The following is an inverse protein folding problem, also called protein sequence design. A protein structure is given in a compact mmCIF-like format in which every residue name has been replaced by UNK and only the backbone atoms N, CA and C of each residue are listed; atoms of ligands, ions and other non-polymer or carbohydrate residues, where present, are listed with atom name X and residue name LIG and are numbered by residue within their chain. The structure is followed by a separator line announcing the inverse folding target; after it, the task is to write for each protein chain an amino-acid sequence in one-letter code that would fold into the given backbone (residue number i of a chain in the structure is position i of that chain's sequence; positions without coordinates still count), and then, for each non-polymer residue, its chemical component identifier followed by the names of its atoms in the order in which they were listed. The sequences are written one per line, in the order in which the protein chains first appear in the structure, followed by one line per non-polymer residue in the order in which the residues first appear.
data_IF_559837652099
#
_entry.id   IF_559837652099
#
_cell.length_a   1.000
_cell.length_b   1.000
_cell.length_c   1.000
_cell.angle_alpha   90.00
_cell.angle_beta   90.00
_cell.angle_gamma   90.00
#
_symmetry.space_group_name_H-M   'P 1'
#
loop_
_entity.id
_entity.type
_entity.pdbx_description
1 polymer ?
#
# COMPACT_ATOMS: atom_id res chain seq x y z
N UNK A 1 -7.45 13.19 0.51
CA UNK A 1 -6.36 12.00 0.39
C UNK A 1 -7.24 10.69 0.74
N UNK A 2 -7.19 9.91 0.39
CA UNK A 2 -8.12 8.47 0.61
C UNK A 2 -6.83 7.41 0.35
N UNK A 3 -6.47 6.58 1.09
CA UNK A 3 -5.83 5.17 1.45
C UNK A 3 -6.38 4.25 1.59
N UNK A 4 -6.55 2.82 0.23
CA UNK A 4 -6.96 1.63 0.76
C UNK A 4 -6.28 0.90 1.81
N UNK A 5 -6.86 0.20 2.34
CA UNK A 5 -5.33 -0.95 3.37
C UNK A 5 -6.32 -2.08 2.67
N UNK A 6 -5.31 -3.24 2.42
CA UNK A 6 -5.44 -4.27 1.28
C UNK A 6 -4.71 -5.36 1.68
N UNK A 7 -4.88 -6.16 1.16
CA UNK A 7 -4.36 -7.91 1.39
C UNK A 7 -3.43 -7.62 0.01
N UNK A 8 -1.93 -7.77 0.32
CA UNK A 8 -1.02 -7.05 -0.86
C UNK A 8 -0.70 -8.78 -1.25
N UNK A 9 -0.86 -9.20 -3.15
CA UNK A 9 -0.75 -10.48 -3.33
C UNK A 9 0.87 -10.48 -3.05
N UNK A 10 1.41 -11.91 -2.44
CA UNK A 10 2.91 -12.15 -2.48
C UNK A 10 3.32 -12.99 -3.61
N UNK A 11 3.89 -12.96 -5.30
CA UNK A 11 4.03 -13.47 -6.21
C UNK A 11 5.46 -13.01 -6.54
N UNK A 12 5.58 -13.90 -7.24
CA UNK A 12 7.24 -13.24 -8.24
C UNK A 12 6.85 -12.52 -8.97
N UNK A 13 6.10 -12.16 -10.05
CA UNK A 13 5.81 -11.41 -10.72
C UNK A 13 6.03 -10.30 -10.04
N UNK A 14 5.17 -9.88 -9.63
CA UNK A 14 5.39 -8.17 -8.37
C UNK A 14 6.62 -8.34 -7.83
N UNK A 15 7.71 -8.91 -7.66
CA UNK A 15 8.59 -9.34 -6.91
C UNK A 15 8.36 -8.86 -5.49
N UNK A 16 6.89 -9.07 -5.12
CA UNK A 16 6.51 -9.39 -3.60
C UNK A 16 6.56 -10.72 -2.78
N UNK A 17 6.88 -10.31 -1.56
CA UNK A 17 7.08 -11.84 -0.59
C UNK A 17 6.38 -11.57 0.39
N UNK A 18 6.34 -13.17 1.12
CA UNK A 18 5.72 -12.79 2.41
C UNK A 18 6.68 -12.19 3.55
N UNK A 19 6.49 -10.89 4.29
CA UNK A 19 7.11 -10.81 5.17
C UNK A 19 6.93 -9.78 5.95
N UNK A 20 7.15 -8.77 6.77
CA UNK A 20 6.89 -8.26 7.81
C UNK A 20 6.44 -6.84 6.72
N UNK A 21 7.46 -6.63 5.96
CA UNK A 21 7.49 -5.56 5.25
C UNK A 21 6.14 -4.88 4.30
N UNK A 22 5.79 -3.75 4.48
CA UNK A 22 4.40 -3.71 3.82
C UNK A 22 4.47 -3.26 2.01
N UNK A 23 3.78 -3.87 1.72
CA UNK A 23 3.48 -3.52 0.72
C UNK A 23 2.61 -2.30 -0.04
N UNK A 24 3.59 -1.26 -0.78
CA UNK A 24 3.29 0.03 -0.73
C UNK A 24 2.67 0.15 -2.47
N UNK A 25 1.47 0.17 -2.72
CA UNK A 25 0.99 -0.02 -4.36
C UNK A 25 0.94 1.25 -5.20
N UNK A 26 1.34 1.36 -6.22
CA UNK A 26 1.54 2.61 -7.00
C UNK A 26 0.39 2.51 -8.23
N UNK A 27 -0.07 1.30 -8.26
CA UNK A 27 -1.41 1.61 -9.14
C UNK A 27 -1.51 -0.43 -9.35
N UNK A 28 -3.43 -0.28 -10.17
CA UNK A 28 -3.69 -1.61 -10.39
C UNK A 28 -4.39 -1.51 -11.49
N UNK A 29 -5.30 -2.13 -11.83
CA UNK A 29 -5.42 -2.57 -13.25
C UNK A 29 -6.58 -1.51 -13.95
N UNK A 30 -7.16 -0.55 -12.97
CA UNK A 30 -7.59 0.87 -13.29
C UNK A 30 -6.97 1.95 -13.38
N UNK A 31 -5.70 2.03 -13.24
CA UNK A 31 -4.84 2.94 -13.62
C UNK A 31 -4.04 3.29 -12.01
N UNK A 32 -3.19 4.37 -12.22
CA UNK A 32 -2.13 4.78 -11.37
C UNK A 32 -2.59 5.49 -9.99
N UNK A 33 -1.94 5.30 -8.79
CA UNK A 33 -2.18 6.10 -7.49
C UNK A 33 -1.68 7.45 -8.03
N UNK A 34 -1.77 8.28 -6.99
CA UNK A 34 -1.16 9.78 -6.71
C UNK A 34 0.21 9.03 -6.53
N UNK A 35 1.57 9.64 -7.06
CA UNK A 35 2.97 9.52 -6.90
C UNK A 35 3.31 10.20 -5.47
N UNK A 36 2.92 11.23 -5.33
CA UNK A 36 2.55 11.68 -3.87
C UNK A 36 2.58 11.49 -2.93
N UNK A 37 1.43 10.08 -2.78
CA UNK A 37 0.38 9.93 -1.21
C UNK A 37 1.72 8.97 -1.70
N UNK A 38 1.93 7.60 -2.70
CA UNK A 38 2.70 6.91 -2.77
C UNK A 38 4.17 7.05 -2.06
N UNK A 39 4.69 7.80 -2.63
CA UNK A 39 6.13 8.29 -1.66
C UNK A 39 5.94 8.82 -0.44
N UNK A 40 4.75 9.38 0.14
CA UNK A 40 4.84 9.84 1.70
C UNK A 40 4.75 8.26 2.45
N UNK A 41 3.61 7.65 1.59
CA UNK A 41 3.55 6.35 2.42
C UNK A 41 5.07 5.00 2.41
N UNK A 42 5.86 5.33 1.25
CA UNK A 42 6.71 4.76 1.05
C UNK A 42 7.82 5.12 2.26
N UNK A 43 8.41 6.55 2.41
CA UNK A 43 9.20 7.19 3.66
C UNK A 43 8.54 6.55 5.34
N UNK A 44 7.15 6.78 5.57
CA UNK A 44 6.28 6.50 6.36
C UNK A 44 7.21 5.08 6.92
N UNK A 45 7.24 4.35 6.09
CA UNK A 45 7.46 2.90 6.44
C UNK A 45 9.11 2.74 6.39
N UNK A 46 9.87 2.87 5.74
CA UNK A 46 11.00 3.77 6.15
C UNK A 46 11.22 4.77 7.61
N UNK A 47 10.68 5.09 7.86
CA UNK A 47 11.15 6.00 8.95
C UNK A 47 10.40 4.99 10.26
N UNK A 48 9.51 3.74 9.98
CA UNK A 48 9.19 3.00 11.23
C UNK A 48 10.32 1.61 10.83
N UNK A 49 11.42 1.70 10.41
CA UNK A 49 12.47 0.76 10.61
C UNK A 49 12.09 -0.28 9.44
N UNK A 50 10.99 0.16 8.45
CA UNK A 50 10.68 -1.20 7.61
C UNK A 50 11.29 -1.26 5.85
N UNK A 51 11.91 -1.71 5.28
CA UNK A 51 12.00 -2.17 3.63
C UNK A 51 10.84 -2.11 3.14
N UNK A 52 10.05 -1.34 2.75
CA UNK A 52 8.65 -1.27 2.17
C UNK A 52 8.67 -1.91 0.77
N UNK A 53 7.88 -2.98 0.20
CA UNK A 53 7.69 -3.35 -0.81
C UNK A 53 7.06 -2.64 -2.20
N UNK A 54 7.74 -1.86 -2.83
CA UNK A 54 6.73 -0.78 -3.74
C UNK A 54 6.43 -2.09 -4.85
N UNK A 55 4.93 -1.60 -5.42
CA UNK A 55 4.59 -2.34 -6.49
C UNK A 55 3.63 -2.08 -7.65
N UNK A 56 3.48 -2.62 -8.46
CA UNK A 56 2.00 -2.21 -9.35
C UNK A 56 1.43 -3.50 -9.95
N UNK A 57 0.12 -3.11 -9.41
CA UNK A 57 -0.25 -5.02 -9.36
C UNK A 57 -1.42 -4.87 -10.42
N UNK A 58 -1.13 -5.13 -11.43
CA UNK A 58 -1.55 -4.64 -12.75
C UNK A 58 -3.27 -5.19 -12.66
N UNK A 59 -3.11 -6.70 -11.85
CA UNK A 59 -4.03 -7.78 -12.13
C UNK A 59 -5.14 -7.74 -10.94
N UNK A 60 -5.26 -6.32 -10.27
CA UNK A 60 -5.95 -6.68 -9.16
C UNK A 60 -6.28 -5.22 -9.15
N UNK A 61 -7.19 -4.85 -8.52
CA UNK A 61 -8.00 -3.53 -7.86
C UNK A 61 -8.46 -3.27 -6.38
N UNK A 62 -8.05 -1.51 -5.96
CA UNK A 62 -8.63 -2.09 -4.82
C UNK A 62 -9.75 -0.86 -4.35
N UNK A 63 -10.11 -0.33 -3.28
CA UNK A 63 -10.85 0.50 -3.28
C UNK A 63 -10.52 2.08 -3.37
N UNK A 64 -9.50 2.54 -3.38
CA UNK A 64 -8.70 3.53 -4.07
C UNK A 64 -8.99 3.64 -5.58
N UNK A 65 -8.83 3.11 -6.27
CA UNK A 65 -8.81 2.84 -7.67
C UNK A 65 -10.42 2.88 -8.00
N UNK A 66 -11.26 2.53 -7.09
CA UNK A 66 -12.63 2.77 -7.52
C UNK A 66 -12.98 3.95 -7.55
N UNK A 67 -12.58 4.66 -6.35
CA UNK A 67 -12.87 6.08 -5.82
C UNK A 67 -12.36 7.33 -6.61
N UNK A 68 -11.08 7.24 -6.92
CA UNK A 68 -10.80 7.58 -8.11
C UNK A 68 -11.13 7.56 -9.66
N UNK A 69 -11.95 6.43 -9.42
CA UNK A 69 -12.39 6.50 -11.26
C UNK A 69 -13.84 6.86 -11.16
N UNK A 70 -14.46 7.05 -10.20
CA UNK A 70 -15.72 7.69 -9.42
C UNK A 70 -15.56 9.68 -9.27
N UNK A 71 -13.98 9.87 -9.35
CA UNK A 71 -14.20 11.29 -9.05
C UNK A 71 -14.57 11.87 -7.70
N UNK A 72 -14.40 10.64 -6.89
CA UNK A 72 -14.67 11.01 -5.33
C UNK A 72 -13.50 11.27 -4.44
N UNK A 73 -12.33 10.93 -5.01
CA UNK A 73 -11.17 11.24 -3.99
C UNK A 73 -10.31 11.75 -5.57
N UNK A 74 -9.54 12.81 -5.25
CA UNK A 74 -8.76 13.76 -5.84
C UNK A 74 -7.18 12.61 -5.95
N UNK A 75 -6.47 12.41 -4.79
CA UNK A 75 -5.41 11.71 -4.54
C UNK A 75 -5.90 10.39 -3.26
N UNK A 76 -5.25 9.53 -4.04
CA UNK A 76 -5.28 8.15 -3.57
C UNK A 76 -4.05 7.22 -3.05
N UNK A 77 -3.98 6.05 -2.47
CA UNK A 77 -3.08 5.63 -2.21
C UNK A 77 -3.46 4.18 -1.60
N UNK A 78 -2.38 3.10 -1.81
CA UNK A 78 -2.83 1.76 -1.46
C UNK A 78 -1.82 1.28 -0.53
N UNK A 79 -1.60 0.52 0.80
CA UNK A 79 -1.29 0.24 1.54
C UNK A 79 -1.69 -1.40 1.43
N UNK A 80 -0.25 -2.52 1.59
CA UNK A 80 -1.30 -3.97 1.64
C UNK A 80 -0.56 -4.69 2.86
N UNK A 81 -0.63 -5.45 3.59
CA UNK A 81 -0.37 -6.32 4.55
C UNK A 81 0.02 -7.45 3.53
N UNK A 82 0.88 -8.18 3.33
CA UNK A 82 2.09 -9.00 2.58
C UNK A 82 1.27 -10.38 2.96
N UNK A 83 0.36 -11.10 1.81
CA UNK A 83 -0.31 -12.51 2.01
C UNK A 83 -0.31 -13.41 0.96
N UNK A 84 -0.52 -14.67 1.15
CA UNK A 84 -0.32 -15.79 0.25
C UNK A 84 -1.79 -15.79 0.41
N UNK A 85 -1.94 -16.11 -0.86
CA UNK A 85 -3.20 -17.05 -1.38
C UNK A 85 -4.58 -15.80 -1.24
N UNK A 86 -3.97 -14.73 -1.40
CA UNK A 86 -5.66 -13.65 -1.81
C UNK A 86 -6.82 -14.67 -2.15
N UNK A 87 -7.55 -13.90 -1.33
CA UNK A 87 -9.00 -14.45 -1.67
C UNK A 87 -8.96 -15.91 -1.82
N UNK A 88 -8.51 -16.40 -0.73
CA UNK A 88 -8.49 -18.28 -0.63
C UNK A 88 -7.97 -18.24 1.26
N UNK A 89 -7.49 -19.38 0.91
CA UNK A 89 -6.93 -19.15 2.25
C UNK A 89 -5.54 -18.56 2.89
N UNK A 90 -5.86 -17.35 3.55
CA UNK A 90 -5.06 -16.52 3.09
C UNK A 90 -4.29 -16.60 4.31
N UNK A 91 -2.65 -16.28 4.37
CA UNK A 91 -1.60 -16.41 5.08
C UNK A 91 -1.19 -15.22 5.18
N UNK A 92 -0.87 -14.29 6.65
CA UNK A 92 0.16 -13.23 6.67
C UNK A 92 0.63 -13.49 8.16
N UNK A 93 1.98 -12.52 7.93
CA UNK A 93 2.41 -12.08 9.06
C UNK A 93 1.72 -11.45 10.22
N UNK A 94 1.85 -11.92 11.59
CA UNK A 94 1.47 -11.07 12.59
C UNK A 94 2.10 -9.66 12.52
N UNK A 95 3.63 -9.35 12.65
CA UNK A 95 4.53 -8.51 12.19
C UNK A 95 3.73 -7.76 10.90
N UNK A 96 3.39 -8.36 9.99
CA UNK A 96 3.20 -7.11 8.78
C UNK A 96 1.49 -6.63 8.92
N UNK A 97 1.20 -7.22 9.63
CA UNK A 97 -0.42 -6.45 10.57
C UNK A 97 0.41 -5.55 11.16
N UNK A 98 1.20 -5.32 12.01
CA UNK A 98 1.59 -4.60 12.90
C UNK A 98 2.56 -3.01 12.08
N UNK A 99 3.03 -3.43 11.20
CA UNK A 99 3.69 -2.99 10.33
C UNK A 99 3.11 -2.13 9.28
N UNK A 100 1.80 -2.74 9.05
CA UNK A 100 1.08 -1.67 8.06
C UNK A 100 0.66 -0.94 9.17
N UNK A 101 -0.32 -0.98 9.96
CA UNK A 101 -0.37 -0.16 11.62
C UNK A 101 0.72 0.57 11.72
N UNK A 102 1.67 0.88 11.95
CA UNK A 102 2.61 1.57 11.94
C UNK A 102 3.24 2.41 11.14
N UNK A 103 2.88 1.66 10.01
CA UNK A 103 3.10 2.63 9.08
C UNK A 103 2.05 3.58 8.75
N UNK A 104 0.60 3.26 8.84
CA UNK A 104 -0.81 4.34 8.63
C UNK A 104 -0.35 5.57 9.84
N UNK A 105 -0.11 5.21 10.58
CA UNK A 105 0.17 5.88 12.11
C UNK A 105 1.52 7.17 11.89
N UNK A 106 2.19 6.34 11.24
CA UNK A 106 3.55 7.61 10.88
C UNK A 106 3.06 8.45 9.89
N UNK A 107 2.39 8.02 8.75
CA UNK A 107 1.70 8.66 7.54
C UNK A 107 1.02 9.93 8.26
N UNK A 108 -0.09 9.58 9.25
CA UNK A 108 -1.34 10.29 9.82
C UNK A 108 -0.62 11.70 10.63
N UNK A 109 0.75 11.04 11.31
CA UNK A 109 1.30 12.34 12.15
C UNK A 109 2.01 13.02 11.59
N UNK A 110 2.88 13.00 10.74
CA UNK A 110 3.48 13.61 9.99
C UNK A 110 2.85 14.55 9.29
N UNK A 111 3.42 16.43 9.45
CA UNK A 111 3.12 17.02 8.85
C UNK A 111 2.95 16.59 7.06
N UNK A 112 2.06 17.93 6.61
CA UNK A 112 2.43 17.37 4.82
C UNK A 112 4.11 17.87 4.52
N UNK A 113 4.51 17.31 3.30
CA UNK A 113 5.13 17.48 3.05
C UNK A 113 5.35 18.60 2.51
N UNK A 114 5.98 20.18 2.59
CA UNK A 114 5.97 21.34 2.18
C UNK A 114 6.15 21.17 0.63
N UNK A 115 7.41 20.29 0.30
CA UNK A 115 8.04 20.10 -1.21
C UNK A 115 7.03 19.14 -2.04
N UNK A 116 5.85 19.01 -1.80
CA UNK A 116 4.73 18.15 -2.16
C UNK A 116 4.38 19.01 -3.34
#
# INVERSE_FOLDING_TARGET
ISIAVEVGPTVAEYGTRLCRDPIVNSGDSKGYYSRHVTDRLLRAAERCQYQPQAALLVDFASDASALLSHGEAAQVGCIGIPTENTHGFEIVLEEGIEACRRTLVEFLVQPPDDEA
#
